data_IF_329795716851
#
_entry.id   IF_329795716851
#
_cell.length_a   1.000
_cell.length_b   1.000
_cell.length_c   1.000
_cell.angle_alpha   90.00
_cell.angle_beta   90.00
_cell.angle_gamma   90.00
#
_symmetry.space_group_name_H-M   'P 1'
#
loop_
_entity.id
_entity.type
_entity.pdbx_description
1 polymer ?
#
# COMPACT_ATOMS: atom_id res chain seq x y z
N UNK A 1 4.31 64.14 27.28
CA UNK A 1 3.42 65.24 28.03
C UNK A 1 2.67 65.71 26.69
N UNK A 2 1.08 65.37 26.73
CA UNK A 2 -0.02 66.36 26.60
C UNK A 2 -0.24 66.53 25.36
N UNK A 3 -1.71 67.23 25.14
CA UNK A 3 -3.16 66.67 25.40
C UNK A 3 -3.80 66.52 24.10
N UNK A 4 -4.94 65.87 24.19
CA UNK A 4 -6.28 66.06 24.53
C UNK A 4 -7.04 66.76 23.39
N UNK A 5 -8.15 66.14 22.69
CA UNK A 5 -9.72 66.90 22.47
C UNK A 5 -9.16 67.40 21.30
N UNK A 6 -10.85 66.71 20.59
CA UNK A 6 -12.15 66.53 20.37
C UNK A 6 -12.33 67.88 19.73
N UNK A 7 -13.44 67.87 18.51
CA UNK A 7 -14.74 68.42 18.43
C UNK A 7 -15.75 67.44 17.62
N UNK A 8 -16.88 67.85 18.53
CA UNK A 8 -17.56 67.08 17.39
C UNK A 8 -19.38 68.31 17.73
N UNK A 9 -19.95 68.43 16.81
CA UNK A 9 -21.28 68.96 16.38
C UNK A 9 -21.67 68.24 15.46
N UNK A 10 -22.79 66.98 15.87
CA UNK A 10 -23.99 67.70 16.12
C UNK A 10 -24.76 68.93 15.22
N UNK A 11 -26.23 68.30 14.34
CA UNK A 11 -27.22 67.65 14.34
C UNK A 11 -27.92 68.23 13.34
N UNK A 12 -28.86 67.69 12.65
CA UNK A 12 -30.17 67.46 12.61
C UNK A 12 -30.52 67.80 11.13
N UNK A 13 -32.13 66.97 10.47
CA UNK A 13 -33.28 65.87 11.06
C UNK A 13 -33.81 66.35 9.68
N UNK A 14 -34.54 65.10 9.36
CA UNK A 14 -35.78 65.32 8.63
C UNK A 14 -36.15 64.20 7.63
N UNK A 15 -36.66 62.83 7.60
CA UNK A 15 -37.82 62.43 7.98
C UNK A 15 -38.50 63.04 6.57
N UNK A 16 -39.19 62.12 5.90
CA UNK A 16 -40.24 60.85 6.40
C UNK A 16 -40.75 60.01 5.01
N UNK A 17 -41.59 58.93 5.70
CA UNK A 17 -42.42 58.27 4.84
C UNK A 17 -42.10 57.37 4.42
N UNK A 18 -42.77 56.02 4.97
CA UNK A 18 -43.91 55.40 4.91
C UNK A 18 -43.72 54.90 3.46
N UNK A 19 -44.38 53.20 3.30
CA UNK A 19 -45.20 52.48 4.31
C UNK A 19 -45.45 51.13 3.72
N UNK A 20 -45.38 50.48 4.81
CA UNK A 20 -46.02 48.51 4.75
C UNK A 20 -46.51 47.62 3.27
N UNK A 21 -45.68 46.52 3.09
CA UNK A 21 -46.50 45.52 3.86
C UNK A 21 -47.03 44.40 2.46
N UNK A 22 -46.24 43.49 2.49
CA UNK A 22 -47.16 42.30 2.31
C UNK A 22 -45.84 41.06 2.29
N UNK A 23 -46.26 39.95 2.95
CA UNK A 23 -45.26 38.94 2.66
C UNK A 23 -45.65 37.74 1.94
N UNK A 24 -44.16 37.08 1.56
CA UNK A 24 -44.67 35.51 1.29
C UNK A 24 -43.78 35.06 1.48
N UNK A 25 -43.98 33.85 2.63
CA UNK A 25 -43.46 32.26 2.78
C UNK A 25 -42.59 31.95 1.47
N UNK A 26 -41.50 31.86 1.66
CA UNK A 26 -40.72 31.23 0.50
C UNK A 26 -39.10 30.48 1.92
N UNK A 27 -39.70 29.09 1.91
CA UNK A 27 -38.83 28.24 2.56
C UNK A 27 -37.94 27.64 1.52
N UNK A 28 -36.91 28.23 1.10
CA UNK A 28 -35.94 27.51 0.65
C UNK A 28 -34.94 26.84 1.29
N UNK A 29 -35.76 25.85 1.95
CA UNK A 29 -34.53 24.91 2.24
C UNK A 29 -33.81 23.84 0.87
N UNK A 30 -32.90 24.86 0.96
CA UNK A 30 -31.61 24.05 -0.03
C UNK A 30 -31.75 22.48 0.19
N UNK A 31 -32.07 21.81 -0.76
CA UNK A 31 -31.82 20.50 -0.60
C UNK A 31 -30.22 20.57 -1.40
N UNK A 32 -29.43 20.30 -0.31
CA UNK A 32 -28.08 19.10 -0.63
C UNK A 32 -28.54 17.64 -0.74
N UNK A 33 -29.57 17.28 -2.01
CA UNK A 33 -29.70 16.45 -2.11
C UNK A 33 -28.36 16.41 -3.03
N UNK A 34 -27.70 15.45 -2.47
CA UNK A 34 -25.92 14.90 -3.09
C UNK A 34 -27.25 14.13 -3.75
N UNK A 35 -26.61 14.15 -4.63
CA UNK A 35 -27.19 13.18 -6.40
C UNK A 35 -26.07 12.04 -5.79
N UNK A 36 -26.75 11.33 -5.19
CA UNK A 36 -26.02 9.73 -4.93
C UNK A 36 -25.99 9.70 -6.99
N UNK A 37 -24.76 9.92 -6.87
CA UNK A 37 -24.94 9.28 -8.77
C UNK A 37 -25.39 8.07 -8.68
N UNK A 38 -26.35 7.94 -9.65
CA UNK A 38 -27.17 6.57 -10.23
C UNK A 38 -25.59 5.78 -10.51
N UNK A 39 -25.63 4.48 -10.06
CA UNK A 39 -24.48 3.72 -10.00
C UNK A 39 -25.42 2.75 -10.90
N UNK A 40 -24.89 2.39 -12.06
CA UNK A 40 -25.52 1.42 -13.26
C UNK A 40 -24.47 0.16 -13.28
N UNK A 41 -24.62 -0.92 -12.70
CA UNK A 41 -24.36 -2.27 -12.44
C UNK A 41 -24.00 -2.62 -11.09
N UNK A 42 -24.12 -4.14 -11.21
CA UNK A 42 -23.93 -4.96 -9.86
C UNK A 42 -22.45 -4.73 -9.27
N UNK A 43 -21.77 -4.31 -7.80
CA UNK A 43 -20.77 -4.27 -7.49
C UNK A 43 -19.90 -5.23 -7.69
N UNK A 44 -18.67 -5.07 -8.37
CA UNK A 44 -17.35 -5.46 -8.54
C UNK A 44 -16.85 -5.90 -7.49
N UNK A 45 -15.95 -6.27 -6.74
CA UNK A 45 -15.18 -6.31 -5.73
C UNK A 45 -13.70 -7.04 -6.72
N UNK A 46 -12.84 -5.44 -6.57
CA UNK A 46 -11.41 -6.14 -6.94
C UNK A 46 -10.48 -5.42 -5.64
N UNK A 47 -9.33 -6.09 -5.75
CA UNK A 47 -8.23 -6.01 -5.12
C UNK A 47 -6.90 -5.22 -5.25
N UNK A 48 -6.18 -4.62 -5.28
CA UNK A 48 -4.94 -4.13 -6.01
C UNK A 48 -4.24 -2.89 -5.22
N UNK A 49 -3.50 -2.56 -5.92
CA UNK A 49 -2.59 -1.57 -5.57
C UNK A 49 -3.08 -0.17 -5.40
N UNK A 50 -3.06 0.64 -4.56
CA UNK A 50 -3.12 2.26 -4.77
C UNK A 50 -2.17 3.17 -4.85
N UNK A 51 -1.59 3.85 -6.37
CA UNK A 51 -1.49 4.67 -6.53
C UNK A 51 -1.86 6.27 -7.04
N UNK A 52 -1.44 6.84 -5.41
CA UNK A 52 -1.78 8.73 -5.43
C UNK A 52 -1.23 9.50 -6.37
N UNK A 53 -2.09 10.20 -7.08
CA UNK A 53 -1.24 11.44 -7.96
C UNK A 53 -1.30 12.31 -6.72
N UNK A 54 -0.34 13.54 -7.17
CA UNK A 54 -0.08 14.72 -6.25
C UNK A 54 -1.52 15.49 -5.94
N UNK A 55 -2.63 15.49 -7.11
CA UNK A 55 -3.18 16.21 -6.73
C UNK A 55 -4.34 15.30 -5.26
N UNK A 56 -3.84 14.13 -4.89
CA UNK A 56 -4.97 13.82 -3.75
C UNK A 56 -5.69 12.41 -4.08
N UNK A 57 -6.19 12.37 -5.38
CA UNK A 57 -7.12 11.19 -5.96
C UNK A 57 -5.89 10.20 -6.26
N UNK A 58 -6.30 9.17 -6.09
CA UNK A 58 -5.68 7.73 -6.48
C UNK A 58 -6.20 6.74 -7.63
N UNK A 59 -5.63 5.75 -7.88
CA UNK A 59 -6.17 4.46 -8.61
C UNK A 59 -5.69 3.55 -7.87
N UNK A 60 -7.01 2.59 -7.96
CA UNK A 60 -6.62 1.06 -7.66
C UNK A 60 -6.16 0.48 -8.89
N UNK A 61 -4.53 -0.04 -8.27
CA UNK A 61 -4.24 -0.43 -9.58
C UNK A 61 -4.47 -2.56 -9.37
N UNK A 62 -4.98 -3.21 -10.37
CA UNK A 62 -5.77 -4.20 -10.37
C UNK A 62 -4.76 -5.35 -10.96
N UNK A 63 -4.16 -5.22 -12.08
CA UNK A 63 -3.69 -5.41 -13.25
C UNK A 63 -2.20 -5.81 -12.62
N UNK A 64 -1.50 -4.84 -12.00
CA UNK A 64 -0.50 -4.55 -11.91
C UNK A 64 -0.17 -2.88 -11.73
N UNK A 65 1.14 -2.41 -11.97
CA UNK A 65 1.42 -1.02 -11.36
C UNK A 65 1.21 -0.08 -12.91
N UNK A 66 1.37 -0.76 -13.64
CA UNK A 66 1.27 0.26 -14.94
C UNK A 66 -0.15 0.60 -15.42
N UNK A 67 -0.63 2.14 -15.62
CA UNK A 67 -1.93 1.96 -16.19
C UNK A 67 -2.81 1.10 -16.84
N UNK A 68 -3.76 0.95 -16.43
CA UNK A 68 -4.72 -0.29 -17.26
C UNK A 68 -6.08 0.80 -17.06
N UNK A 69 -7.15 0.05 -17.65
CA UNK A 69 -8.31 0.49 -18.17
C UNK A 69 -9.19 -0.10 -16.89
N UNK A 70 -8.92 -1.16 -16.25
CA UNK A 70 -9.33 -1.51 -15.53
C UNK A 70 -9.58 -0.98 -13.91
N UNK A 71 -8.23 -0.09 -14.18
CA UNK A 71 -7.63 0.36 -12.34
C UNK A 71 -9.20 1.60 -11.98
N UNK A 72 -9.22 1.21 -10.91
CA UNK A 72 -10.37 2.05 -10.44
C UNK A 72 -10.31 3.26 -9.60
N UNK A 73 -10.80 4.28 -10.16
CA UNK A 73 -10.91 5.77 -9.40
C UNK A 73 -10.80 6.18 -8.11
N UNK A 74 -9.96 6.42 -7.06
CA UNK A 74 -10.64 6.80 -5.82
C UNK A 74 -10.34 8.16 -5.74
N UNK A 75 -11.45 8.44 -5.49
CA UNK A 75 -11.97 9.98 -4.96
C UNK A 75 -11.13 10.44 -3.54
N UNK A 76 -10.70 11.72 -3.89
CA UNK A 76 -10.12 12.64 -2.84
C UNK A 76 -10.37 12.61 -1.08
N UNK A 77 -11.67 12.21 -0.88
CA UNK A 77 -12.92 12.23 -0.20
C UNK A 77 -12.56 10.98 0.41
N UNK A 78 -11.94 9.37 -0.43
CA UNK A 78 -12.00 8.19 0.08
C UNK A 78 -10.44 8.32 0.89
N UNK A 79 -9.44 9.10 0.23
CA UNK A 79 -8.20 8.93 0.48
C UNK A 79 -8.13 9.79 2.10
N UNK A 80 -8.97 11.09 1.75
CA UNK A 80 -8.44 11.39 3.50
C UNK A 80 -9.63 10.80 4.61
N UNK A 81 -10.62 10.26 4.50
CA UNK A 81 -11.83 9.53 5.29
C UNK A 81 -11.10 8.52 5.72
N UNK A 82 -10.50 7.42 4.78
CA UNK A 82 -9.53 6.52 5.51
C UNK A 82 -8.17 6.33 5.48
N UNK A 83 -7.45 8.04 5.54
CA UNK A 83 -6.02 7.88 5.44
C UNK A 83 -5.08 6.96 4.76
N UNK A 84 -5.24 7.25 3.80
CA UNK A 84 -5.06 5.96 2.52
C UNK A 84 -3.78 6.80 2.02
N UNK A 85 -2.83 6.31 1.99
CA UNK A 85 -1.22 6.56 1.77
C UNK A 85 -0.63 5.80 0.16
N UNK A 86 0.23 6.24 -0.56
CA UNK A 86 0.78 5.65 -1.17
C UNK A 86 1.36 4.17 -0.91
N UNK A 87 0.99 3.18 -1.20
CA UNK A 87 2.25 1.84 -1.19
C UNK A 87 0.95 1.16 -0.31
N UNK A 88 -0.53 1.33 -0.40
CA UNK A 88 -1.49 0.50 0.11
C UNK A 88 -2.56 -0.34 -0.35
N UNK A 89 -2.25 -1.57 -0.15
CA UNK A 89 -3.61 -2.41 -1.40
C UNK A 89 -4.79 -2.26 -0.26
N UNK A 90 -5.99 -2.28 -1.20
CA UNK A 90 -7.09 -2.68 -0.28
C UNK A 90 -8.49 -3.48 -1.10
N UNK A 91 -9.22 -4.19 -0.15
CA UNK A 91 -10.19 -4.88 -1.12
C UNK A 91 -11.32 -3.75 -0.92
N UNK A 92 -12.14 -3.54 -1.97
CA UNK A 92 -13.01 -2.93 -2.51
C UNK A 92 -13.84 -3.23 -3.58
N UNK A 93 -15.17 -2.63 -3.20
CA UNK A 93 -15.87 -2.97 -4.61
C UNK A 93 -15.99 -1.59 -4.97
N UNK A 94 -16.17 -1.87 -6.59
CA UNK A 94 -16.49 -0.53 -7.20
C UNK A 94 -17.62 -0.89 -8.60
N UNK A 95 -18.07 0.24 -8.78
CA UNK A 95 -18.68 -0.03 -10.22
C UNK A 95 -18.76 1.38 -11.66
N UNK A 96 -19.00 -0.13 -12.32
CA UNK A 96 -18.55 0.58 -14.07
C UNK A 96 -19.78 1.61 -14.26
N UNK A 97 -19.02 3.02 -13.71
CA UNK A 97 -19.72 3.90 -14.54
C UNK A 97 -19.47 4.69 -16.01
N UNK A 98 -20.85 4.34 -16.45
CA UNK A 98 -21.05 4.30 -17.90
C UNK A 98 -20.93 5.65 -18.71
N UNK A 99 -20.00 6.64 -18.03
CA UNK A 99 -20.10 7.89 -18.25
C UNK A 99 -18.64 8.09 -17.86
N UNK A 100 -17.51 7.21 -16.96
CA UNK A 100 -16.24 7.49 -16.68
C UNK A 100 -15.30 6.57 -16.98
N UNK A 101 -14.16 7.02 -17.62
CA UNK A 101 -12.57 6.24 -18.81
C UNK A 101 -13.08 5.57 -17.68
N UNK A 102 -12.58 4.93 -16.65
CA UNK A 102 -12.76 4.01 -15.43
C UNK A 102 -13.56 3.61 -14.31
N UNK A 103 -13.67 2.62 -13.69
CA UNK A 103 -14.48 2.66 -12.79
C UNK A 103 -14.50 3.11 -11.52
N UNK A 104 -15.35 3.56 -10.21
CA UNK A 104 -15.40 4.36 -9.68
C UNK A 104 -15.03 3.52 -8.02
N UNK A 105 -14.65 4.24 -7.09
CA UNK A 105 -14.62 3.29 -5.71
C UNK A 105 -15.98 3.78 -5.35
N UNK A 106 -16.68 2.60 -4.75
CA UNK A 106 -18.00 2.51 -4.12
C UNK A 106 -18.10 1.88 -2.62
N UNK A 107 -17.07 1.05 -1.99
CA UNK A 107 -17.16 1.46 -0.72
C UNK A 107 -15.89 0.49 -0.75
N UNK A 108 -15.06 0.59 0.51
CA UNK A 108 -13.73 0.14 1.08
C UNK A 108 -13.96 -0.89 1.95
N UNK A 109 -13.89 -1.86 2.21
CA UNK A 109 -14.12 -3.24 3.09
C UNK A 109 -12.75 -3.67 4.29
N UNK A 110 -11.76 -3.79 3.43
CA UNK A 110 -10.73 -4.00 3.59
C UNK A 110 -8.81 -3.20 3.64
N UNK A 111 -8.61 -2.60 4.59
CA UNK A 111 -7.16 -2.10 3.90
C UNK A 111 -5.81 -2.58 4.36
N UNK A 112 -5.32 -3.41 3.28
CA UNK A 112 -3.85 -4.33 3.72
C UNK A 112 -5.08 -5.74 4.34
N UNK A 113 -5.84 -6.29 4.32
CA UNK A 113 -6.46 -7.18 4.44
C UNK A 113 -7.04 -7.30 6.32
N UNK A 114 -7.06 -5.97 6.50
CA UNK A 114 -7.61 -5.84 7.85
C UNK A 114 -9.20 -5.14 7.47
N UNK A 115 -9.89 -5.32 8.03
CA UNK A 115 -11.67 -4.26 8.47
C UNK A 115 -10.87 -2.84 8.83
N UNK A 116 -11.71 -1.89 7.49
CA UNK A 116 -11.39 -0.45 7.66
C UNK A 116 -11.42 0.05 9.70
N UNK A 117 -12.51 -0.44 10.42
CA UNK A 117 -12.33 0.36 11.66
C UNK A 117 -10.89 -0.12 12.45
N UNK A 118 -9.96 -0.67 11.87
CA UNK A 118 -8.89 -1.65 12.92
C UNK A 118 -7.64 -0.90 11.95
N UNK A 119 -7.71 -0.11 10.79
CA UNK A 119 -6.51 0.01 9.84
C UNK A 119 -6.23 1.49 10.22
N UNK A 120 -6.50 1.96 10.86
CA UNK A 120 -6.85 3.88 11.07
C UNK A 120 -5.52 3.82 12.13
N UNK A 121 -5.43 3.17 13.35
CA UNK A 121 -4.49 3.45 14.37
C UNK A 121 -3.26 2.67 14.11
N UNK A 122 -2.82 2.53 12.80
CA UNK A 122 -1.21 1.75 12.68
C UNK A 122 -0.32 2.71 12.72
N UNK A 123 0.51 2.18 13.45
CA UNK A 123 1.92 3.55 13.13
C UNK A 123 3.09 3.00 12.02
N UNK A 124 3.21 3.72 10.85
CA UNK A 124 3.77 3.42 9.76
C UNK A 124 4.97 2.68 9.79
N UNK A 125 5.21 2.03 8.88
CA UNK A 125 6.43 1.19 8.43
C UNK A 125 7.98 2.17 8.96
N UNK A 126 8.20 3.28 8.30
CA UNK A 126 8.71 4.42 8.54
C UNK A 126 8.99 4.69 9.93
N UNK A 127 7.93 4.82 10.61
CA UNK A 127 8.19 4.94 12.15
C UNK A 127 8.84 4.41 12.79
N UNK A 128 8.59 2.89 12.52
CA UNK A 128 9.47 1.78 13.26
C UNK A 128 10.43 2.01 13.93
N UNK A 129 11.40 1.75 14.87
CA UNK A 129 12.57 2.17 15.51
C UNK A 129 13.62 1.33 15.05
N UNK A 130 14.17 1.04 14.30
CA UNK A 130 15.61 0.10 13.28
C UNK A 130 16.18 -0.36 14.89
N UNK A 131 15.90 -2.02 14.60
CA UNK A 131 17.01 -2.25 15.89
C UNK A 131 17.60 -3.23 15.46
N UNK A 132 18.95 -3.80 16.06
CA UNK A 132 19.76 -5.11 15.58
C UNK A 132 19.18 -6.35 15.85
N UNK A 133 19.82 -7.15 14.91
CA UNK A 133 18.99 -8.45 14.98
C UNK A 133 19.13 -9.15 16.39
N UNK A 134 18.19 -9.61 17.24
CA UNK A 134 18.03 -10.04 18.46
C UNK A 134 17.92 -11.52 18.27
N UNK A 135 17.06 -12.12 17.31
CA UNK A 135 16.44 -13.49 17.19
C UNK A 135 17.29 -14.10 16.39
N UNK A 136 18.11 -15.19 16.41
CA UNK A 136 18.71 -16.38 15.42
C UNK A 136 17.68 -17.07 14.44
N UNK A 137 18.45 -17.23 12.90
CA UNK A 137 17.70 -18.01 12.53
C UNK A 137 18.43 -18.87 12.19
N UNK A 138 18.01 -20.17 12.84
CA UNK A 138 18.97 -21.39 12.80
C UNK A 138 18.18 -21.86 10.98
N UNK A 139 19.60 -22.19 10.68
CA UNK A 139 19.27 -22.90 9.27
C UNK A 139 19.58 -24.44 9.03
N UNK A 140 20.42 -25.23 10.13
CA UNK A 140 19.95 -26.51 10.60
C UNK A 140 18.95 -26.95 10.38
N UNK A 141 18.78 -28.16 9.22
CA UNK A 141 17.60 -28.93 9.67
C UNK A 141 17.11 -30.07 10.11
N UNK A 142 16.39 -30.45 11.05
CA UNK A 142 16.23 -31.28 11.68
C UNK A 142 16.28 -32.55 10.55
N UNK A 143 15.31 -32.53 9.47
CA UNK A 143 15.20 -33.83 8.44
C UNK A 143 16.53 -33.80 7.39
N UNK A 144 17.70 -32.87 7.76
CA UNK A 144 18.94 -33.33 6.92
C UNK A 144 20.22 -32.47 7.76
N UNK A 145 20.32 -33.56 9.23
CA UNK A 145 21.61 -32.98 9.91
C UNK A 145 22.86 -32.79 8.92
N UNK A 146 23.32 -34.17 7.53
CA UNK A 146 24.02 -34.33 7.30
C UNK A 146 24.30 -32.68 6.38
N UNK A 147 23.57 -31.86 6.35
CA UNK A 147 23.75 -30.68 5.76
C UNK A 147 24.88 -29.64 5.88
N UNK A 148 26.10 -29.54 5.58
CA UNK A 148 27.50 -29.16 5.66
C UNK A 148 27.05 -27.22 5.44
N UNK A 149 26.41 -26.87 4.57
CA UNK A 149 26.33 -25.47 4.09
C UNK A 149 25.26 -24.92 5.02
N UNK A 150 24.37 -25.45 5.68
CA UNK A 150 23.36 -24.61 6.88
C UNK A 150 23.95 -24.61 8.09
N UNK A 151 24.56 -25.52 8.44
CA UNK A 151 25.42 -25.85 9.53
C UNK A 151 26.77 -24.70 9.60
N UNK A 152 27.82 -24.46 8.95
CA UNK A 152 28.51 -24.02 8.39
C UNK A 152 27.99 -22.35 8.55
N UNK A 153 27.17 -22.03 7.70
CA UNK A 153 26.25 -20.68 7.42
C UNK A 153 25.79 -20.55 9.12
N UNK A 154 25.17 -21.40 10.02
CA UNK A 154 24.60 -20.94 11.14
C UNK A 154 26.50 -20.84 12.15
N UNK A 155 27.22 -21.22 12.25
CA UNK A 155 28.58 -21.43 12.54
C UNK A 155 29.41 -19.93 12.34
N UNK A 156 29.49 -19.76 10.99
CA UNK A 156 30.32 -18.38 10.27
C UNK A 156 29.92 -16.93 10.44
N UNK A 157 28.28 -17.40 9.91
CA UNK A 157 27.53 -16.20 9.25
C UNK A 157 26.39 -16.35 9.79
N UNK A 158 26.10 -16.43 11.45
CA UNK A 158 24.71 -16.47 11.49
C UNK A 158 23.89 -15.26 11.29
N UNK A 159 22.60 -15.70 10.58
CA UNK A 159 20.84 -15.11 10.36
C UNK A 159 20.37 -14.47 10.90
N UNK A 160 19.81 -13.59 11.51
CA UNK A 160 18.95 -12.99 12.65
C UNK A 160 17.34 -12.19 11.42
N UNK A 161 16.19 -11.92 12.71
CA UNK A 161 15.49 -11.60 12.24
C UNK A 161 15.94 -10.25 12.21
N UNK A 162 15.73 -9.98 10.74
CA UNK A 162 16.31 -8.06 10.26
C UNK A 162 17.59 -7.52 9.70
N UNK A 163 18.20 -9.13 9.72
CA UNK A 163 19.24 -9.51 9.06
C UNK A 163 19.79 -8.76 7.81
N UNK A 164 20.37 -7.78 7.21
CA UNK A 164 20.72 -7.06 6.36
C UNK A 164 22.33 -8.09 5.78
N UNK A 165 21.87 -9.02 4.84
CA UNK A 165 22.92 -9.93 4.20
C UNK A 165 23.45 -9.43 2.58
N UNK A 166 24.36 -9.80 2.46
CA UNK A 166 24.96 -10.14 0.79
C UNK A 166 25.48 -11.26 0.68
N UNK A 167 25.56 -11.48 -0.09
CA UNK A 167 26.30 -12.84 -0.45
C UNK A 167 27.01 -12.53 -1.83
N UNK A 168 28.19 -12.41 -1.52
CA UNK A 168 29.29 -12.16 -2.62
C UNK A 168 29.88 -13.58 -3.73
N UNK A 169 29.67 -14.10 -4.13
CA UNK A 169 29.97 -15.41 -4.97
C UNK A 169 30.54 -15.05 -6.71
N UNK A 170 31.83 -15.66 -7.36
CA UNK A 170 31.99 -15.59 -8.06
C UNK A 170 30.76 -16.23 -9.18
N UNK A 171 30.80 -16.45 -10.58
CA UNK A 171 30.01 -16.72 -11.61
C UNK A 171 30.14 -18.52 -11.28
N UNK A 172 29.35 -19.36 -11.26
CA UNK A 172 29.54 -20.93 -11.35
C UNK A 172 29.87 -21.78 -9.61
N UNK A 173 30.06 -20.45 -8.80
CA UNK A 173 30.65 -20.91 -6.98
C UNK A 173 29.53 -21.59 -6.36
N UNK A 174 28.30 -21.75 -6.72
CA UNK A 174 26.86 -22.12 -6.14
C UNK A 174 26.44 -21.00 -5.47
N UNK A 175 26.37 -20.16 -5.92
CA UNK A 175 25.72 -18.80 -5.52
C UNK A 175 23.83 -19.30 -5.17
N UNK A 176 23.55 -19.67 -6.38
CA UNK A 176 22.16 -20.11 -6.72
C UNK A 176 21.58 -20.92 -5.02
N UNK A 177 22.26 -22.22 -5.24
CA UNK A 177 22.02 -23.53 -4.29
C UNK A 177 21.91 -22.97 -2.94
N UNK A 178 23.40 -22.17 -2.37
CA UNK A 178 23.30 -21.19 -1.15
C UNK A 178 22.29 -20.71 -0.86
N UNK A 179 21.59 -20.26 -1.74
CA UNK A 179 20.04 -18.60 -1.50
C UNK A 179 19.24 -20.11 -1.43
N UNK A 180 19.52 -21.10 -2.28
CA UNK A 180 17.62 -22.43 -2.27
C UNK A 180 18.04 -22.91 -0.82
N UNK A 181 19.29 -23.39 -0.41
CA UNK A 181 19.92 -24.04 1.13
C UNK A 181 18.78 -23.49 1.78
N UNK A 182 19.19 -21.67 1.97
CA UNK A 182 18.64 -20.82 3.01
C UNK A 182 17.33 -20.67 3.07
N UNK A 183 16.45 -20.73 1.85
CA UNK A 183 15.21 -20.02 1.69
C UNK A 183 14.49 -22.01 2.01
N UNK A 184 14.79 -22.30 1.89
CA UNK A 184 14.48 -24.23 2.66
C UNK A 184 14.86 -24.34 3.85
N UNK A 185 15.43 -24.03 4.50
CA UNK A 185 15.48 -23.86 5.97
C UNK A 185 15.00 -23.13 6.28
N UNK A 186 14.67 -22.07 6.14
CA UNK A 186 13.37 -20.67 6.32
C UNK A 186 11.88 -21.67 6.22
N UNK A 187 11.93 -22.02 5.53
CA UNK A 187 10.49 -22.26 4.75
C UNK A 187 9.88 -23.59 5.81
N UNK A 188 10.91 -24.19 6.16
CA UNK A 188 11.12 -25.66 6.98
C UNK A 188 10.59 -25.39 8.81
N UNK A 189 11.99 -24.49 8.96
CA UNK A 189 12.19 -24.20 10.09
C UNK A 189 10.95 -23.37 11.04
N UNK A 190 10.59 -22.04 10.11
CA UNK A 190 9.56 -21.27 10.78
C UNK A 190 8.51 -20.98 10.10
N UNK A 191 7.81 -22.02 10.12
CA UNK A 191 6.44 -21.20 10.01
C UNK A 191 5.68 -19.93 10.13
N UNK A 192 5.94 -19.09 10.91
CA UNK A 192 5.52 -18.01 11.43
C UNK A 192 6.45 -16.73 10.41
N UNK A 193 7.45 -17.03 9.67
CA UNK A 193 8.27 -16.15 8.77
C UNK A 193 7.32 -16.55 7.42
N UNK A 194 7.01 -15.50 6.88
CA UNK A 194 6.37 -14.80 5.45
C UNK A 194 7.61 -14.74 4.91
N UNK A 195 8.21 -15.62 3.90
CA UNK A 195 9.17 -16.00 3.05
C UNK A 195 8.42 -15.00 1.68
N UNK A 196 9.31 -13.94 1.10
CA UNK A 196 9.07 -13.71 -0.19
C UNK A 196 10.50 -13.50 -0.80
N UNK A 197 10.62 -14.24 -1.90
CA UNK A 197 12.01 -14.70 -3.09
C UNK A 197 11.69 -13.62 -4.33
N UNK A 198 12.42 -12.65 -4.32
CA UNK A 198 12.42 -12.17 -5.72
C UNK A 198 13.74 -12.21 -6.56
N UNK A 199 13.18 -13.01 -7.90
CA UNK A 199 14.50 -13.22 -8.63
C UNK A 199 14.13 -11.67 -10.14
N UNK A 200 15.33 -11.08 -9.86
CA UNK A 200 15.36 -10.09 -10.88
C UNK A 200 16.17 -10.58 -12.39
N UNK A 201 15.92 -10.13 -13.38
CA UNK A 201 16.77 -10.87 -14.47
C UNK A 201 17.47 -12.37 -14.57
N UNK A 202 16.79 -12.65 -13.96
CA UNK A 202 16.97 -14.26 -13.99
C UNK A 202 16.42 -15.05 -15.18
N UNK A 203 17.81 -16.61 -15.52
CA UNK A 203 16.76 -17.35 -16.18
C UNK A 203 15.73 -17.98 -15.89
N UNK A 204 14.41 -18.17 -16.96
CA UNK A 204 13.18 -18.68 -16.48
C UNK A 204 13.32 -20.52 -15.80
N UNK A 205 14.36 -21.13 -15.86
CA UNK A 205 14.71 -22.61 -15.93
C UNK A 205 14.91 -22.19 -14.13
N UNK A 206 15.69 -21.34 -13.38
CA UNK A 206 15.97 -20.86 -12.38
C UNK A 206 14.48 -20.67 -11.71
N UNK A 207 13.62 -19.50 -12.50
CA UNK A 207 12.48 -19.49 -11.40
C UNK A 207 11.63 -20.59 -11.45
N UNK A 208 11.65 -21.42 -12.81
CA UNK A 208 10.71 -22.59 -12.14
C UNK A 208 11.79 -23.60 -11.04
N UNK A 209 12.92 -23.92 -10.87
CA UNK A 209 13.24 -24.50 -10.29
C UNK A 209 13.12 -24.04 -8.59
N UNK A 210 13.02 -23.04 -8.45
CA UNK A 210 13.15 -21.96 -7.32
C UNK A 210 11.47 -22.60 -6.85
N UNK A 211 10.76 -21.92 -7.31
CA UNK A 211 9.12 -22.33 -7.21
C UNK A 211 8.91 -23.98 -7.51
N UNK A 212 9.19 -24.71 -7.85
CA UNK A 212 9.17 -25.62 -7.36
C UNK A 212 9.76 -26.31 -5.95
N UNK A 213 10.82 -25.97 -5.42
CA UNK A 213 11.31 -25.99 -4.46
C UNK A 213 10.46 -25.33 -3.31
N UNK A 214 10.60 -24.39 -3.27
CA UNK A 214 9.64 -23.64 -2.04
C UNK A 214 8.47 -23.84 -2.16
N UNK A 215 7.48 -24.21 -1.30
CA UNK A 215 5.89 -24.77 -1.67
C UNK A 215 5.30 -23.80 -1.02
N UNK A 216 5.91 -23.21 0.15
CA UNK A 216 4.82 -22.29 1.11
C UNK A 216 5.40 -20.84 1.03
N UNK A 217 6.41 -20.43 -0.22
CA UNK A 217 6.91 -19.38 -0.40
C UNK A 217 6.21 -18.57 -1.14
N UNK A 218 6.29 -17.14 -0.94
CA UNK A 218 6.19 -16.57 -2.24
C UNK A 218 6.83 -16.07 -3.24
N UNK A 219 7.12 -16.88 -4.19
CA UNK A 219 7.85 -16.54 -5.56
C UNK A 219 7.39 -15.52 -6.29
N UNK A 220 8.17 -14.34 -6.75
CA UNK A 220 7.92 -13.37 -7.27
C UNK A 220 9.04 -13.20 -8.78
N UNK A 221 9.31 -13.24 -9.93
CA UNK A 221 10.00 -12.84 -10.72
C UNK A 221 10.14 -12.12 -11.49
N UNK A 222 10.78 -11.52 -12.33
CA UNK A 222 11.20 -10.84 -13.68
C UNK A 222 12.28 -11.70 -14.45
N UNK A 223 12.09 -12.43 -14.99
CA UNK A 223 13.19 -12.79 -15.85
C UNK A 223 13.68 -12.14 -17.08
N UNK A 224 14.86 -12.54 -17.75
CA UNK A 224 15.85 -11.39 -18.15
C UNK A 224 15.09 -10.71 -19.34
N UNK A 225 14.05 -11.28 -20.07
CA UNK A 225 13.23 -11.45 -21.30
C UNK A 225 13.07 -10.22 -21.33
N UNK A 226 12.43 -9.80 -20.01
CA UNK A 226 11.72 -8.40 -18.81
C UNK A 226 12.14 -7.06 -19.91
N UNK A 227 11.68 -5.85 -19.33
CA UNK A 227 12.27 -5.13 -19.83
C UNK A 227 12.64 -3.98 -18.44
N UNK A 228 13.97 -3.66 -18.64
CA UNK A 228 14.14 -2.87 -17.21
C UNK A 228 12.79 -2.02 -16.51
N UNK A 229 11.93 -1.58 -16.71
CA UNK A 229 10.94 -0.58 -16.29
C UNK A 229 9.84 -2.16 -15.45
N UNK A 230 10.06 -2.73 -16.44
CA UNK A 230 9.35 -4.48 -15.63
C UNK A 230 10.28 -4.55 -14.64
N UNK A 231 11.28 -5.33 -14.45
CA UNK A 231 12.17 -5.23 -13.44
C UNK A 231 12.28 -4.35 -12.13
N UNK A 232 12.28 -2.83 -12.29
CA UNK A 232 12.00 -2.17 -11.48
C UNK A 232 10.83 -2.05 -10.55
N UNK A 233 9.71 -2.17 -11.16
CA UNK A 233 8.40 -2.24 -10.75
C UNK A 233 8.01 -3.05 -10.14
N UNK A 234 8.33 -4.51 -10.43
CA UNK A 234 8.69 -5.60 -9.68
C UNK A 234 8.94 -5.94 -8.87
N UNK A 235 10.34 -5.06 -8.37
CA UNK A 235 10.93 -5.08 -7.19
C UNK A 235 9.98 -4.34 -5.74
N UNK A 236 9.64 -2.78 -6.35
CA UNK A 236 9.44 -1.97 -6.16
C UNK A 236 7.87 -2.39 -5.52
N UNK A 237 6.74 -3.04 -6.46
CA UNK A 237 5.79 -3.67 -5.27
C UNK A 237 6.38 -5.06 -4.11
N UNK A 238 7.27 -5.82 -4.60
CA UNK A 238 8.05 -6.44 -3.37
C UNK A 238 8.40 -6.07 -2.30
N UNK A 239 9.12 -4.86 -2.24
CA UNK A 239 9.31 -4.35 -1.15
C UNK A 239 8.18 -3.77 -0.44
N UNK A 240 7.39 -3.53 -1.06
CA UNK A 240 5.78 -2.79 -0.51
C UNK A 240 4.99 -3.61 0.06
N UNK A 241 5.16 -4.60 -0.54
CA UNK A 241 4.56 -6.10 -0.09
C UNK A 241 5.47 -6.68 1.32
N UNK A 242 6.32 -6.58 1.34
CA UNK A 242 7.45 -7.01 2.60
C UNK A 242 7.04 -6.32 3.37
N UNK A 243 6.96 -4.82 3.56
CA UNK A 243 7.11 -4.00 4.44
C UNK A 243 5.39 -3.81 4.94
N UNK A 244 4.60 -3.86 4.17
CA UNK A 244 3.22 -4.58 4.79
C UNK A 244 3.37 -5.63 5.58
N UNK A 245 4.31 -7.13 5.53
CA UNK A 245 3.95 -7.97 6.06
C UNK A 245 4.75 -8.26 7.54
N UNK A 246 5.86 -6.77 7.25
CA UNK A 246 6.19 -6.78 8.40
C UNK A 246 6.23 -5.94 9.16
N UNK A 247 4.79 -5.33 9.03
CA UNK A 247 3.93 -4.59 9.87
C UNK A 247 2.95 -5.21 10.81
N UNK A 248 2.11 -6.74 10.21
CA UNK A 248 1.30 -7.37 10.61
C UNK A 248 1.94 -8.12 11.53
N UNK A 249 2.73 -8.70 12.03
CA UNK A 249 3.22 -9.20 13.02
C UNK A 249 4.26 -8.91 13.72
#
# INVERSE_FOLDING_TARGET
MADARAEATQDTNTANGNEENTGRKGRRKGKSKEAMEEWAGDPVTAEGHLDLRDDGYGFLRVNGFLPSRDDVYVPVKFVRQYGLRKEITFLAHFVLQIDRKNPALLQLDAINGIQVDGALDRPDFADLTPVYPNTKLKLERPEDPENVTSRSLDLVAPIGKGQRALVIADSRSGREELIKEISQSIESNYSEVKQLVLLVDTPPEQVTDMKRWLIKSDVVASTFDQSPEEHVAIAELTIERAKKNGRDG
#
